data_IF_485193888102
#
_entry.id   IF_485193888102
#
_cell.length_a   1.000
_cell.length_b   1.000
_cell.length_c   1.000
_cell.angle_alpha   90.00
_cell.angle_beta   90.00
_cell.angle_gamma   90.00
#
_symmetry.space_group_name_H-M   'P 1'
#
loop_
_entity.id
_entity.type
_entity.pdbx_description
1 polymer ?
#
# COMPACT_ATOMS: atom_id res chain seq x y z
N UNK A 1 -6.84 -3.29 9.90
CA UNK A 1 -7.36 -3.55 8.35
C UNK A 1 -6.99 -4.70 7.65
N UNK A 2 -7.35 -6.23 7.96
CA UNK A 2 -6.58 -7.23 7.18
C UNK A 2 -6.11 -6.84 5.71
N UNK A 3 -6.35 -6.35 5.09
CA UNK A 3 -5.68 -6.33 3.72
C UNK A 3 -4.73 -5.82 3.60
N UNK A 4 -3.95 -4.21 5.10
CA UNK A 4 -3.75 -3.78 5.26
C UNK A 4 -2.15 -4.14 5.96
N UNK A 5 -2.56 -4.69 6.87
CA UNK A 5 -2.02 -5.83 7.97
C UNK A 5 -1.35 -7.01 6.62
N UNK A 6 -2.00 -7.44 6.00
CA UNK A 6 -1.10 -8.00 4.48
C UNK A 6 0.60 -7.68 4.04
N UNK A 7 -0.19 -6.33 3.70
CA UNK A 7 0.98 -5.67 2.94
C UNK A 7 1.86 -4.97 4.48
N UNK A 8 1.65 -4.82 5.05
CA UNK A 8 2.66 -4.40 5.95
C UNK A 8 3.79 -5.59 6.99
N UNK A 9 2.95 -6.65 6.58
CA UNK A 9 3.82 -8.16 7.07
C UNK A 9 4.54 -8.19 6.04
N UNK A 10 4.13 -8.36 5.07
CA UNK A 10 4.88 -8.69 3.56
C UNK A 10 6.45 -7.62 3.73
N UNK A 11 5.95 -6.03 4.06
CA UNK A 11 7.25 -5.11 4.08
C UNK A 11 7.90 -5.52 5.04
N UNK A 12 7.72 -5.86 6.40
CA UNK A 12 8.56 -6.30 7.76
C UNK A 12 9.07 -7.90 7.12
N UNK A 13 8.75 -8.55 6.67
CA UNK A 13 9.61 -9.53 6.14
C UNK A 13 10.86 -9.83 5.21
N UNK A 14 10.36 -8.39 4.13
CA UNK A 14 11.53 -8.08 3.52
C UNK A 14 12.49 -7.08 3.96
N UNK A 15 12.11 -6.58 5.17
CA UNK A 15 13.02 -5.73 6.26
C UNK A 15 13.11 -4.28 5.03
N UNK A 16 11.81 -4.11 4.58
CA UNK A 16 11.65 -2.97 3.56
C UNK A 16 11.45 -1.85 4.78
N UNK A 17 12.11 -0.64 5.00
CA UNK A 17 11.47 0.76 5.62
C UNK A 17 10.05 1.03 5.14
N UNK A 18 9.43 1.39 5.73
CA UNK A 18 8.07 2.25 5.06
C UNK A 18 7.52 3.52 6.25
N UNK A 19 6.92 4.03 5.48
CA UNK A 19 6.24 4.88 6.40
C UNK A 19 4.23 4.74 6.01
N UNK A 20 4.21 4.45 7.18
CA UNK A 20 2.52 4.58 7.44
C UNK A 20 1.58 5.44 7.33
N UNK A 21 0.74 5.79 6.58
CA UNK A 21 -0.17 7.08 6.61
C UNK A 21 -0.93 6.33 6.83
N UNK A 22 -1.62 6.92 7.82
CA UNK A 22 -3.34 6.69 8.46
C UNK A 22 -4.29 7.45 7.36
N UNK A 23 -5.74 7.08 7.27
CA UNK A 23 -6.69 7.34 6.31
C UNK A 23 -8.20 7.61 7.16
N UNK A 24 -8.93 8.24 6.88
CA UNK A 24 -9.89 8.76 7.44
C UNK A 24 -10.87 7.40 7.64
N UNK A 25 -11.33 6.75 8.51
CA UNK A 25 -12.15 5.57 8.70
C UNK A 25 -13.04 5.26 8.02
N UNK A 26 -13.60 6.53 7.46
CA UNK A 26 -15.06 6.29 7.05
C UNK A 26 -14.76 6.06 5.03
N UNK A 27 -14.76 5.05 4.76
CA UNK A 27 -14.56 4.81 3.14
C UNK A 27 -14.80 6.35 2.13
N UNK A 28 -16.18 6.91 2.57
CA UNK A 28 -16.57 8.32 1.78
C UNK A 28 -15.53 9.19 1.83
N UNK A 29 -14.51 9.18 2.94
CA UNK A 29 -14.12 10.57 3.31
C UNK A 29 -12.13 10.65 3.12
N UNK A 30 -12.12 9.29 2.66
CA UNK A 30 -10.78 9.22 1.68
C UNK A 30 -10.28 9.77 0.83
N UNK A 31 -10.51 10.85 1.02
CA UNK A 31 -10.27 11.97 -0.16
C UNK A 31 -8.39 12.27 -0.70
N UNK A 32 -8.20 11.75 0.27
CA UNK A 32 -6.48 11.59 0.02
C UNK A 32 -6.30 10.69 -0.14
N UNK A 33 -6.41 9.42 0.01
CA UNK A 33 -6.55 8.10 -1.00
C UNK A 33 -7.25 8.20 -2.20
N UNK A 34 -8.04 9.22 -2.49
CA UNK A 34 -8.80 9.29 -3.68
C UNK A 34 -7.69 10.13 -4.59
N UNK A 35 -7.34 11.24 -3.81
CA UNK A 35 -6.25 11.89 -4.69
C UNK A 35 -4.97 11.11 -5.48
N UNK A 36 -4.35 10.40 -4.27
CA UNK A 36 -3.37 9.67 -4.99
C UNK A 36 -3.81 8.43 -5.47
N UNK A 37 -4.37 7.73 -5.34
CA UNK A 37 -4.94 6.16 -6.25
C UNK A 37 -5.69 5.99 -6.82
N UNK A 38 -6.62 7.44 -7.15
CA UNK A 38 -7.96 7.39 -8.24
C UNK A 38 -8.83 6.66 -7.58
N UNK A 39 -8.78 5.90 -6.40
CA UNK A 39 -9.56 5.57 -5.72
C UNK A 39 -9.98 5.45 -3.69
N UNK A 40 -10.96 5.28 -3.13
CA UNK A 40 -11.26 5.23 -1.49
C UNK A 40 -10.65 3.98 -0.77
N UNK A 41 -10.40 2.75 -1.41
CA UNK A 41 -10.11 1.63 -1.46
C UNK A 41 -8.84 1.73 -0.42
N UNK A 42 -8.31 0.45 0.55
CA UNK A 42 -6.87 0.81 0.91
C UNK A 42 -6.41 -0.85 1.39
N UNK A 43 -5.60 -1.28 1.00
CA UNK A 43 -4.18 -0.69 0.85
C UNK A 43 -4.03 0.35 -0.48
N UNK A 44 -3.28 1.10 0.04
CA UNK A 44 -2.57 1.50 -1.19
C UNK A 44 -0.65 1.86 -1.29
N UNK A 45 -0.18 1.41 -1.83
CA UNK A 45 1.68 1.53 -1.77
C UNK A 45 1.82 2.81 -3.13
N UNK A 46 2.64 3.89 -2.10
CA UNK A 46 3.20 4.61 -3.10
C UNK A 46 4.99 4.24 -2.48
N UNK A 47 5.61 4.35 -4.13
CA UNK A 47 6.69 4.06 -4.19
C UNK A 47 7.35 5.09 -4.99
N UNK A 48 8.12 6.04 -4.31
CA UNK A 48 8.27 6.81 -5.00
C UNK A 48 10.15 6.95 -5.79
N UNK A 49 10.67 5.80 -5.54
CA UNK A 49 11.78 5.10 -6.00
C UNK A 49 11.90 4.77 -7.53
N UNK A 50 10.67 4.07 -7.73
CA UNK A 50 10.39 3.59 -9.03
C UNK A 50 8.99 4.28 -9.46
N UNK A 51 8.32 5.48 -8.76
CA UNK A 51 7.36 6.09 -9.06
C UNK A 51 6.01 5.59 -9.55
N UNK A 52 5.68 4.70 -8.65
CA UNK A 52 4.54 3.41 -8.72
C UNK A 52 3.65 3.88 -8.09
N UNK A 53 2.40 4.29 -7.74
CA UNK A 53 1.41 3.98 -6.94
C UNK A 53 0.39 2.82 -7.52
N UNK A 54 -0.32 1.93 -6.75
CA UNK A 54 -0.56 0.57 -6.21
C UNK A 54 -1.47 0.38 -5.59
N UNK A 55 -2.85 -0.34 -6.19
CA UNK A 55 -3.87 -0.12 -5.21
C UNK A 55 -4.04 -1.98 -5.18
N UNK A 56 -5.18 -2.50 -4.77
CA UNK A 56 -4.87 -3.79 -4.53
C UNK A 56 -3.64 -4.82 -3.63
N UNK A 57 -4.86 -5.08 -2.96
CA UNK A 57 -3.35 -5.77 -1.12
C UNK A 57 -2.62 -6.76 -2.23
N UNK A 58 -3.41 -8.00 -3.06
CA UNK A 58 -2.52 -8.73 -3.33
C UNK A 58 -1.46 -8.44 -4.54
N UNK A 59 -1.72 -7.67 -5.29
CA UNK A 59 -1.33 -6.85 -6.46
C UNK A 59 0.25 -6.50 -5.56
N UNK A 60 -0.34 -5.62 -4.25
CA UNK A 60 0.89 -5.13 -4.09
C UNK A 60 1.84 -5.94 -3.28
N UNK A 61 1.76 -7.33 -3.04
CA UNK A 61 2.48 -8.21 -2.14
C UNK A 61 3.23 -9.16 -3.77
N UNK A 62 2.54 -9.20 -4.37
CA UNK A 62 3.11 -9.54 -5.93
C UNK A 62 4.09 -9.06 -6.42
N UNK A 63 4.02 -7.54 -5.97
CA UNK A 63 4.54 -6.14 -6.73
C UNK A 63 6.10 -6.32 -6.02
N UNK A 64 5.96 -6.59 -4.48
CA UNK A 64 7.12 -6.43 -3.68
C UNK A 64 7.93 -7.77 -3.58
N UNK A 65 7.19 -8.96 -3.92
CA UNK A 65 7.69 -10.41 -3.88
C UNK A 65 8.83 -10.11 -4.99
N UNK A 66 8.29 -9.53 -6.43
CA UNK A 66 9.01 -9.45 -7.75
C UNK A 66 10.31 -8.50 -7.69
N UNK A 67 9.85 -7.46 -6.79
CA UNK A 67 10.88 -6.26 -6.82
C UNK A 67 11.88 -6.48 -5.76
N UNK A 68 11.64 -6.87 -4.70
CA UNK A 68 12.57 -7.27 -3.52
C UNK A 68 12.86 -7.92 -2.84
N UNK A 69 12.04 -9.31 -2.83
CA UNK A 69 12.45 -10.35 -2.80
C UNK A 69 13.18 -11.21 -3.61
N UNK A 70 15.10 -11.23 -3.02
CA UNK A 70 16.33 -11.66 -3.26
C UNK A 70 16.38 -12.79 -3.77
#
# INVERSE_FOLDING_TARGET
CPYCELVVDRLDELDIEFESVWTEGLHSKRDEVKRVSGQRAVPVLVDDERGITMAESERIVEYLDTSYAA
#
